data_IF_468910506027
#
_entry.id   IF_468910506027
#
_cell.length_a   1.000
_cell.length_b   1.000
_cell.length_c   1.000
_cell.angle_alpha   90.00
_cell.angle_beta   90.00
_cell.angle_gamma   90.00
#
_symmetry.space_group_name_H-M   'P 1'
#
loop_
_entity.id
_entity.type
_entity.pdbx_description
1 polymer ?
#
# COMPACT_ATOMS: atom_id res chain seq x y z
N UNK A 1 -4.46 -15.68 24.44
CA UNK A 1 -4.31 -15.75 22.47
C UNK A 1 -5.62 -15.35 22.36
N UNK A 2 -5.47 -15.01 20.86
CA UNK A 2 -6.93 -14.36 19.95
C UNK A 2 -7.31 -15.71 19.51
N UNK A 3 -8.89 -15.88 19.44
CA UNK A 3 -9.43 -17.39 18.96
C UNK A 3 -10.36 -16.85 17.87
N UNK A 4 -10.51 -17.24 16.88
CA UNK A 4 -11.33 -17.36 15.63
C UNK A 4 -12.96 -17.43 16.28
N UNK A 5 -13.34 -16.41 16.46
CA UNK A 5 -14.97 -17.11 16.59
C UNK A 5 -15.99 -16.75 16.14
N UNK A 6 -16.32 -16.68 14.64
CA UNK A 6 -16.75 -17.25 13.71
C UNK A 6 -17.03 -17.96 12.94
N UNK A 7 -17.90 -18.82 13.00
CA UNK A 7 -17.91 -19.63 11.90
C UNK A 7 -17.25 -19.94 10.47
N UNK A 8 -16.89 -20.72 10.14
CA UNK A 8 -16.38 -20.84 8.99
C UNK A 8 -17.04 -20.93 7.96
N UNK A 9 -17.07 -19.75 6.81
CA UNK A 9 -17.81 -19.55 5.85
C UNK A 9 -17.91 -20.96 4.50
N UNK A 10 -17.23 -21.88 4.87
CA UNK A 10 -17.65 -23.31 4.37
C UNK A 10 -17.06 -24.35 4.75
N UNK A 11 -17.29 -25.53 5.06
CA UNK A 11 -16.97 -26.77 5.59
C UNK A 11 -15.36 -27.47 4.55
N UNK A 12 -15.65 -26.92 3.36
CA UNK A 12 -14.55 -26.89 2.66
C UNK A 12 -13.05 -25.63 2.73
N UNK A 13 -13.32 -24.77 4.10
CA UNK A 13 -12.24 -23.72 3.66
C UNK A 13 -11.22 -24.35 4.98
N UNK A 14 -9.94 -24.18 4.44
CA UNK A 14 -8.60 -24.46 4.33
C UNK A 14 -8.18 -22.97 5.20
N UNK A 15 -7.38 -23.02 6.25
CA UNK A 15 -6.21 -21.82 6.69
C UNK A 15 -5.08 -22.04 5.53
N UNK A 16 -4.67 -20.84 5.54
CA UNK A 16 -3.61 -20.86 4.68
C UNK A 16 -2.67 -21.78 5.15
N UNK A 17 -2.08 -22.06 6.00
CA UNK A 17 -1.05 -23.19 6.49
C UNK A 17 -1.31 -24.34 6.09
N UNK A 18 -2.78 -24.95 6.12
CA UNK A 18 -3.43 -25.97 5.50
C UNK A 18 -3.40 -26.62 4.03
N UNK A 19 -3.66 -25.24 3.36
CA UNK A 19 -2.87 -25.04 2.06
C UNK A 19 -1.88 -25.47 1.40
N UNK A 20 -1.09 -24.23 2.21
CA UNK A 20 0.45 -24.51 1.50
C UNK A 20 1.35 -25.88 2.12
N UNK A 21 1.27 -25.89 3.42
CA UNK A 21 1.41 -27.46 3.78
C UNK A 21 0.87 -28.66 3.09
N UNK A 22 -0.36 -28.78 2.38
CA UNK A 22 -0.87 -29.64 1.01
C UNK A 22 -0.05 -29.57 0.31
N UNK A 23 -0.24 -28.29 -0.25
CA UNK A 23 0.78 -28.20 -1.52
C UNK A 23 2.14 -28.59 -1.39
N UNK A 24 2.55 -28.48 -0.39
CA UNK A 24 4.34 -28.92 -0.01
C UNK A 24 4.13 -30.62 -0.58
N UNK A 25 3.43 -31.08 0.60
CA UNK A 25 3.25 -32.47 0.91
C UNK A 25 3.02 -33.32 -0.52
N UNK A 26 2.22 -32.87 -1.20
CA UNK A 26 1.58 -33.09 -2.28
C UNK A 26 2.90 -33.06 -3.54
N UNK A 27 3.73 -31.94 -3.47
CA UNK A 27 4.90 -31.88 -4.55
C UNK A 27 6.18 -32.52 -4.16
N UNK A 28 6.52 -32.21 -2.81
CA UNK A 28 8.16 -32.43 -2.87
C UNK A 28 7.72 -33.65 -2.07
N UNK A 29 9.54 -34.66 -2.14
CA UNK A 29 9.36 -35.90 -2.23
C UNK A 29 9.57 -35.94 -0.38
N UNK A 30 9.26 -37.02 0.12
CA UNK A 30 9.12 -37.50 1.71
C UNK A 30 10.62 -37.24 2.45
N UNK A 31 10.47 -36.46 3.71
CA UNK A 31 11.29 -36.27 4.45
C UNK A 31 11.28 -36.43 5.79
N UNK A 32 11.92 -36.88 6.49
CA UNK A 32 11.93 -37.43 7.70
C UNK A 32 11.63 -36.29 8.72
N UNK A 33 12.47 -34.67 8.49
CA UNK A 33 12.06 -33.90 9.00
C UNK A 33 10.79 -33.19 8.83
N UNK A 34 10.47 -32.74 7.72
CA UNK A 34 8.76 -32.01 7.34
C UNK A 34 7.80 -33.12 7.74
N UNK A 35 7.32 -32.14 9.02
CA UNK A 35 5.90 -32.89 9.93
C UNK A 35 4.91 -32.10 9.53
N UNK A 36 4.31 -32.01 8.22
CA UNK A 36 3.46 -31.26 7.42
C UNK A 36 2.30 -31.14 8.06
N UNK A 37 1.77 -32.41 8.48
CA UNK A 37 0.06 -32.33 9.42
C UNK A 37 0.41 -32.27 10.39
N UNK A 38 1.36 -32.67 11.50
CA UNK A 38 1.74 -31.75 12.61
C UNK A 38 1.61 -30.68 12.69
N UNK A 39 2.13 -29.69 12.00
CA UNK A 39 2.29 -28.58 11.78
C UNK A 39 0.89 -27.71 11.87
N UNK A 40 0.07 -28.36 10.78
CA UNK A 40 -1.32 -27.42 10.83
C UNK A 40 -2.05 -28.08 11.65
N UNK A 41 -1.90 -28.96 12.51
CA UNK A 41 -3.09 -29.79 13.22
C UNK A 41 -2.43 -28.53 14.83
N UNK A 42 -1.07 -28.01 15.17
CA UNK A 42 -0.91 -27.67 16.14
C UNK A 42 -0.37 -25.96 15.63
N UNK A 43 -0.33 -25.09 15.79
CA UNK A 43 0.40 -23.73 15.47
C UNK A 43 1.33 -23.51 16.03
N UNK A 44 1.46 -24.37 17.47
CA UNK A 44 2.38 -24.14 18.56
C UNK A 44 3.46 -24.65 18.13
N UNK A 45 3.50 -25.88 17.00
CA UNK A 45 4.91 -26.24 16.53
C UNK A 45 5.56 -25.45 15.29
N UNK A 46 4.62 -24.59 14.66
CA UNK A 46 4.99 -24.05 13.79
C UNK A 46 6.01 -22.87 14.42
N UNK A 47 5.69 -22.12 15.98
CA UNK A 47 6.15 -21.29 16.22
C UNK A 47 7.31 -21.94 16.77
N UNK A 48 7.59 -22.80 17.44
CA UNK A 48 8.36 -23.72 18.27
C UNK A 48 9.62 -23.57 16.98
N UNK A 49 9.00 -24.29 15.76
CA UNK A 49 9.86 -23.64 14.75
C UNK A 49 11.28 -22.69 14.45
N UNK A 50 10.28 -21.69 14.20
CA UNK A 50 10.37 -20.43 14.50
C UNK A 50 11.63 -19.35 15.45
N UNK A 51 11.46 -20.07 16.64
CA UNK A 51 11.78 -19.93 18.12
C UNK A 51 13.24 -20.91 17.39
N UNK A 52 13.04 -22.22 17.47
CA UNK A 52 14.39 -22.87 16.70
C UNK A 52 15.47 -22.06 15.88
N UNK A 53 14.71 -21.63 14.65
CA UNK A 53 15.42 -20.49 13.72
C UNK A 53 16.13 -19.30 14.33
N UNK A 54 15.40 -18.89 14.96
CA UNK A 54 15.91 -17.60 15.57
C UNK A 54 15.75 -17.14 16.97
N UNK A 55 16.48 -17.66 17.83
CA UNK A 55 16.90 -18.24 19.22
C UNK A 55 16.22 -16.64 20.21
N UNK A 56 17.39 -15.65 19.21
CA UNK A 56 17.24 -14.39 20.45
C UNK A 56 16.65 -13.77 20.09
N UNK A 57 15.59 -14.02 19.03
CA UNK A 57 14.65 -12.76 18.91
C UNK A 57 12.80 -13.55 19.21
N UNK A 58 12.98 -14.90 19.34
CA UNK A 58 12.30 -15.60 19.53
C UNK A 58 11.29 -16.77 20.32
N UNK A 59 12.85 -16.92 21.00
CA UNK A 59 13.15 -17.50 22.40
C UNK A 59 11.70 -17.71 23.39
N UNK A 60 11.30 -18.75 23.21
CA UNK A 60 9.70 -18.69 24.62
C UNK A 60 8.44 -18.16 23.61
N UNK A 61 8.01 -17.99 22.39
CA UNK A 61 7.20 -17.25 21.99
C UNK A 61 6.24 -17.77 22.05
N UNK A 62 5.67 -19.12 22.20
CA UNK A 62 4.31 -19.69 22.70
C UNK A 62 4.00 -19.30 23.91
N UNK A 63 5.23 -19.22 24.94
CA UNK A 63 4.75 -18.76 26.37
C UNK A 63 4.66 -17.31 26.35
N UNK A 64 4.92 -16.25 25.95
CA UNK A 64 5.51 -14.96 25.95
C UNK A 64 4.08 -14.40 25.25
N UNK A 65 3.95 -14.70 23.84
CA UNK A 65 3.07 -14.46 23.19
C UNK A 65 1.28 -13.87 23.83
N UNK A 66 1.25 -14.62 25.28
CA UNK A 66 -0.21 -14.42 25.99
C UNK A 66 0.10 -13.52 27.38
N UNK A 67 1.28 -13.10 27.41
CA UNK A 67 1.76 -12.03 27.90
C UNK A 67 0.69 -10.71 27.40
N UNK A 68 -0.05 -9.79 28.50
CA UNK A 68 -0.55 -8.94 28.44
C UNK A 68 0.23 -7.71 27.29
N UNK A 69 0.13 -7.61 26.26
CA UNK A 69 0.42 -6.57 25.46
C UNK A 69 1.62 -7.20 24.00
N UNK A 70 1.39 -9.01 24.38
CA UNK A 70 2.15 -9.63 23.22
C UNK A 70 3.81 -9.32 24.33
N UNK A 71 5.10 -9.77 23.55
CA UNK A 71 6.77 -9.68 24.06
C UNK A 71 6.90 -8.80 22.83
N UNK A 72 8.40 -7.70 23.35
CA UNK A 72 8.75 -6.69 22.62
C UNK A 72 9.69 -7.71 21.86
N UNK A 73 9.92 -7.44 21.03
CA UNK A 73 11.27 -7.75 20.21
C UNK A 73 12.80 -7.47 20.27
N UNK A 74 12.43 -6.20 21.07
CA UNK A 74 13.79 -5.53 21.17
C UNK A 74 13.63 -4.23 19.72
N UNK A 75 14.55 -3.21 20.03
CA UNK A 75 14.97 -2.18 18.96
C UNK A 75 16.34 -1.63 19.08
N UNK A 76 17.33 -2.31 19.14
CA UNK A 76 18.52 -2.23 18.79
C UNK A 76 18.80 -0.79 18.60
N UNK A 77 18.82 0.25 17.84
CA UNK A 77 18.41 1.67 17.28
C UNK A 77 18.05 2.37 18.17
N UNK A 78 16.98 1.71 19.39
CA UNK A 78 16.52 2.61 20.68
C UNK A 78 17.73 2.77 21.63
N UNK A 79 18.41 1.22 21.85
CA UNK A 79 19.21 0.95 22.85
C UNK A 79 20.33 1.76 22.19
N UNK A 80 20.77 2.28 21.21
CA UNK A 80 22.02 2.93 20.22
C UNK A 80 23.04 1.98 19.94
N UNK A 81 22.50 0.73 19.47
CA UNK A 81 22.87 -0.99 19.13
C UNK A 81 22.85 -0.63 17.66
N UNK A 82 24.35 -0.11 16.82
CA UNK A 82 23.90 -0.18 15.93
C UNK A 82 24.69 -1.17 14.93
N UNK A 83 24.12 -1.97 14.23
CA UNK A 83 24.83 -2.99 13.72
C UNK A 83 25.45 -2.53 11.86
N UNK A 84 26.04 -2.06 12.23
CA UNK A 84 27.16 -1.16 10.86
C UNK A 84 27.96 -1.84 11.36
N UNK A 85 29.14 -1.61 10.29
CA UNK A 85 30.86 -2.01 10.17
C UNK A 85 31.35 -1.38 11.12
N UNK A 86 31.12 0.22 11.81
CA UNK A 86 31.67 1.13 12.35
C UNK A 86 30.97 1.67 14.10
N UNK A 87 30.30 -0.10 14.20
CA UNK A 87 29.48 -0.03 15.13
C UNK A 87 28.86 1.02 15.62
N UNK A 88 28.55 2.35 15.07
CA UNK A 88 27.83 3.43 14.76
C UNK A 88 26.95 3.74 14.32
N UNK A 89 25.78 5.04 14.38
CA UNK A 89 24.73 5.59 13.33
C UNK A 89 25.74 6.55 12.22
N UNK A 90 25.15 5.80 11.15
CA UNK A 90 25.75 6.01 10.17
C UNK A 90 25.45 7.65 8.90
N UNK A 91 26.03 8.67 9.28
CA UNK A 91 25.34 9.76 8.44
C UNK A 91 25.43 9.56 7.10
N UNK A 92 24.44 9.87 5.81
CA UNK A 92 24.95 10.22 4.38
C UNK A 92 24.25 11.37 4.38
N UNK A 93 24.67 12.50 3.21
CA UNK A 93 24.54 13.23 2.78
C UNK A 93 23.30 12.96 1.52
N UNK A 94 22.55 13.32 1.37
CA UNK A 94 21.38 12.82 0.30
C UNK A 94 22.31 14.15 -1.02
N UNK A 95 22.30 13.23 -1.86
CA UNK A 95 22.70 14.07 -3.63
C UNK A 95 21.67 14.66 -4.07
N UNK A 96 20.28 14.71 -3.83
CA UNK A 96 19.54 15.44 -4.49
C UNK A 96 18.53 15.70 -3.27
N UNK A 97 17.74 16.97 -3.30
CA UNK A 97 16.74 17.55 -2.75
C UNK A 97 15.79 16.73 -2.68
N UNK A 98 15.27 15.98 -3.59
CA UNK A 98 14.12 15.40 -4.36
C UNK A 98 14.45 14.08 -4.98
N UNK A 99 14.13 12.96 -4.09
CA UNK A 99 14.29 11.67 -4.90
C UNK A 99 12.68 11.06 -5.64
N UNK A 100 12.05 12.28 -5.66
CA UNK A 100 11.29 11.67 -6.91
C UNK A 100 11.83 11.43 -8.64
N UNK A 101 12.76 11.87 -8.78
CA UNK A 101 13.03 11.39 -10.22
C UNK A 101 12.46 11.95 -10.94
N UNK A 102 11.17 12.93 -11.04
CA UNK A 102 10.84 13.40 -12.01
C UNK A 102 11.18 15.08 -12.42
N UNK A 103 11.49 14.77 -13.39
CA UNK A 103 11.65 16.37 -14.07
C UNK A 103 10.48 17.06 -14.44
N UNK A 104 10.56 18.51 -13.45
CA UNK A 104 9.10 19.17 -13.74
C UNK A 104 9.18 19.85 -15.09
N UNK A 105 8.15 19.36 -15.91
CA UNK A 105 8.02 19.87 -17.25
C UNK A 105 6.69 20.59 -17.23
N UNK A 106 6.06 21.59 -18.55
CA UNK A 106 4.75 22.30 -18.78
C UNK A 106 3.79 21.10 -18.48
N UNK A 107 3.03 21.16 -17.88
CA UNK A 107 1.33 20.19 -17.59
C UNK A 107 1.54 19.00 -16.96
N UNK A 108 2.80 18.80 -16.94
CA UNK A 108 3.02 17.76 -15.48
C UNK A 108 2.81 18.01 -14.49
N UNK A 109 2.15 17.05 -13.46
CA UNK A 109 1.72 16.72 -12.23
C UNK A 109 2.15 15.86 -11.85
N UNK A 110 1.97 15.95 -9.88
CA UNK A 110 2.78 14.79 -9.26
C UNK A 110 1.52 14.11 -8.88
N UNK A 111 0.89 12.97 -8.84
CA UNK A 111 0.04 12.30 -8.86
C UNK A 111 0.21 11.46 -7.30
N UNK A 112 -0.58 11.81 -6.11
CA UNK A 112 -0.29 11.00 -4.77
C UNK A 112 -1.67 9.92 -4.47
N UNK A 113 -1.20 8.61 -4.52
CA UNK A 113 -2.14 7.76 -4.06
C UNK A 113 -2.71 8.09 -2.76
N UNK A 114 -3.94 7.92 -2.08
CA UNK A 114 -4.20 8.12 -0.47
C UNK A 114 -5.29 6.87 -0.54
N UNK A 115 -5.15 6.37 0.91
CA UNK A 115 -6.77 5.67 1.31
C UNK A 115 -7.30 6.42 2.01
N UNK A 116 -9.14 6.39 1.55
CA UNK A 116 -9.44 6.74 2.61
C UNK A 116 -10.53 6.22 4.03
N UNK A 117 -10.68 7.11 4.73
CA UNK A 117 -11.07 6.24 6.43
C UNK A 117 -11.74 5.00 6.63
N UNK A 118 -12.80 4.87 5.26
CA UNK A 118 -13.43 3.72 5.88
C UNK A 118 -12.95 2.78 4.91
N UNK A 119 -11.35 2.57 4.63
CA UNK A 119 -11.01 1.92 4.33
C UNK A 119 -9.70 1.04 4.51
N UNK A 120 -9.36 -0.51 4.32
CA UNK A 120 -8.14 -1.12 4.73
C UNK A 120 -7.59 -1.65 3.66
N UNK A 121 -6.54 -1.20 2.74
CA UNK A 121 -5.76 -1.49 1.51
C UNK A 121 -6.92 -1.66 0.85
N UNK A 122 -7.14 -2.60 0.17
CA UNK A 122 -8.01 -3.13 -1.60
C UNK A 122 -9.25 -2.76 -0.83
N UNK A 123 -9.70 -3.11 0.14
CA UNK A 123 -11.12 -3.69 0.87
C UNK A 123 -11.65 -1.88 1.29
N UNK A 124 -12.57 -1.88 0.34
CA UNK A 124 -13.47 -0.51 1.18
C UNK A 124 -14.88 -1.14 1.35
N UNK A 125 -14.71 -0.02 2.80
CA UNK A 125 -15.88 -0.75 3.53
C UNK A 125 -17.17 0.53 3.53
N UNK A 126 -16.82 1.68 2.76
CA UNK A 126 -17.19 2.91 2.89
C UNK A 126 -17.23 3.83 1.54
N UNK A 127 -17.65 4.76 1.16
CA UNK A 127 -17.24 6.21 0.52
C UNK A 127 -17.54 7.14 1.26
N UNK A 128 -17.16 7.53 2.58
CA UNK A 128 -17.17 8.45 3.47
C UNK A 128 -16.10 8.82 3.88
N UNK A 129 -15.09 9.40 3.41
CA UNK A 129 -13.80 9.98 3.77
C UNK A 129 -14.48 11.47 4.70
N UNK A 130 -14.05 10.93 5.63
CA UNK A 130 -14.51 11.86 6.88
C UNK A 130 -12.91 12.95 7.19
N UNK A 131 -12.12 11.87 7.22
CA UNK A 131 -10.43 12.89 7.26
C UNK A 131 -10.43 14.02 6.13
N UNK A 132 -10.87 14.36 5.31
CA UNK A 132 -10.91 15.00 4.03
C UNK A 132 -12.99 15.49 3.76
N UNK A 133 -13.98 15.24 4.58
CA UNK A 133 -14.92 15.58 3.96
C UNK A 133 -15.33 15.68 2.64
N UNK A 134 -15.53 14.37 2.41
CA UNK A 134 -15.27 13.81 1.00
C UNK A 134 -16.57 12.77 1.16
N UNK A 135 -17.68 12.45 0.28
CA UNK A 135 -18.60 11.63 0.41
C UNK A 135 -18.76 10.92 -1.18
N UNK A 136 -19.40 9.80 -1.23
CA UNK A 136 -19.96 9.36 -2.53
C UNK A 136 -18.73 8.74 -3.04
N UNK A 137 -18.05 9.52 -4.19
CA UNK A 137 -17.55 8.56 -5.32
C UNK A 137 -16.25 8.74 -4.71
N UNK A 138 -15.64 8.02 -5.19
CA UNK A 138 -13.94 7.51 -5.15
C UNK A 138 -13.25 7.72 -6.37
N UNK A 139 -14.22 8.20 -7.72
CA UNK A 139 -13.30 8.66 -8.85
C UNK A 139 -13.57 9.99 -9.14
N UNK A 140 -12.28 10.36 -8.23
CA UNK A 140 -12.08 11.77 -7.94
C UNK A 140 -10.55 12.12 -7.83
N UNK A 141 -10.38 13.41 -8.33
CA UNK A 141 -8.88 14.08 -8.02
C UNK A 141 -8.79 14.97 -7.52
N UNK A 142 -8.38 15.64 -6.31
CA UNK A 142 -7.83 16.55 -5.77
C UNK A 142 -7.42 17.58 -6.13
N UNK A 143 -7.18 18.58 -6.16
CA UNK A 143 -6.42 19.62 -7.08
C UNK A 143 -6.07 20.99 -6.44
N UNK A 144 -5.37 21.88 -6.62
CA UNK A 144 -5.66 23.24 -5.82
C UNK A 144 -6.46 24.07 -6.66
N UNK A 145 -7.24 24.70 -6.20
CA UNK A 145 -7.94 25.55 -6.98
C UNK A 145 -7.37 26.76 -8.20
N UNK A 146 -5.32 27.24 -7.22
CA UNK A 146 -4.89 27.61 -8.34
C UNK A 146 -4.40 27.24 -9.86
N UNK A 147 -4.12 25.97 -9.30
CA UNK A 147 -3.76 24.95 -10.65
C UNK A 147 -5.37 24.73 -11.54
N UNK A 148 -6.33 24.45 -10.92
CA UNK A 148 -7.36 24.10 -11.64
C UNK A 148 -7.79 25.72 -12.09
N UNK A 149 -7.55 26.96 -11.80
CA UNK A 149 -7.54 28.29 -12.60
C UNK A 149 -6.81 28.20 -13.87
N UNK A 150 -5.54 27.59 -13.75
CA UNK A 150 -4.30 27.65 -14.20
C UNK A 150 -4.42 26.85 -16.20
N UNK A 151 -5.38 25.41 -15.16
CA UNK A 151 -5.67 24.84 -16.65
C UNK A 151 -7.11 24.93 -16.86
N UNK A 152 -7.85 25.56 -16.76
CA UNK A 152 -9.42 26.10 -17.25
C UNK A 152 -10.42 24.82 -17.07
N UNK A 153 -10.17 24.40 -15.04
CA UNK A 153 -10.99 23.33 -15.14
C UNK A 153 -11.53 24.27 -14.25
N UNK A 154 -12.99 23.22 -14.08
CA UNK A 154 -14.36 23.54 -13.19
C UNK A 154 -14.49 22.39 -11.77
N UNK A 155 -14.42 22.43 -10.92
CA UNK A 155 -15.16 21.50 -9.87
C UNK A 155 -16.39 20.65 -10.50
N UNK A 156 -16.25 19.32 -10.56
CA UNK A 156 -16.62 18.08 -10.84
C UNK A 156 -16.56 17.99 -11.99
N UNK A 157 -16.13 18.79 -12.98
CA UNK A 157 -15.38 18.57 -14.59
C UNK A 157 -14.74 17.11 -14.45
N UNK A 158 -15.26 16.23 -15.39
CA UNK A 158 -14.87 14.81 -15.63
C UNK A 158 -13.33 14.96 -16.52
N UNK A 159 -12.17 14.73 -15.98
CA UNK A 159 -11.18 14.43 -16.49
C UNK A 159 -10.71 12.66 -16.59
N UNK A 160 -9.40 12.96 -17.50
CA UNK A 160 -8.10 11.71 -17.88
C UNK A 160 -7.29 12.01 -17.26
N UNK A 161 -6.66 11.19 -16.47
CA UNK A 161 -5.04 11.62 -15.92
C UNK A 161 -4.45 10.31 -16.75
N UNK A 162 -3.29 10.71 -17.53
CA UNK A 162 -2.75 9.85 -18.29
C UNK A 162 -1.34 9.88 -17.69
N UNK A 163 -0.49 8.56 -17.30
CA UNK A 163 0.52 8.43 -16.64
C UNK A 163 1.60 9.30 -17.66
N UNK A 164 2.35 10.28 -17.41
CA UNK A 164 3.89 10.86 -18.35
C UNK A 164 4.94 10.15 -18.23
N UNK A 165 5.43 8.75 -17.53
CA UNK A 165 6.82 8.36 -17.55
C UNK A 165 7.37 7.70 -18.69
N UNK A 166 7.27 8.42 -19.63
CA UNK A 166 8.32 8.10 -20.90
C UNK A 166 8.53 7.12 -21.35
N UNK A 167 7.87 5.64 -20.75
CA UNK A 167 8.27 4.67 -20.98
C UNK A 167 7.69 3.51 -21.92
N UNK A 168 6.81 4.79 -22.89
CA UNK A 168 6.11 3.89 -23.81
C UNK A 168 5.18 3.37 -23.66
N UNK A 169 4.52 3.55 -22.26
CA UNK A 169 3.25 2.19 -22.35
C UNK A 169 2.08 3.41 -21.87
N UNK A 170 0.78 3.72 -22.14
CA UNK A 170 -0.23 4.47 -22.48
C UNK A 170 -1.17 3.79 -21.34
N UNK A 171 -0.68 4.38 -19.70
CA UNK A 171 -1.44 4.05 -18.77
C UNK A 171 -2.68 5.62 -18.65
N UNK A 172 -3.97 5.29 -17.96
CA UNK A 172 -4.99 6.28 -18.12
C UNK A 172 -6.22 5.98 -17.15
N UNK A 173 -6.54 7.17 -16.72
CA UNK A 173 -7.86 6.39 -15.57
C UNK A 173 -8.51 7.48 -16.21
N UNK A 174 -9.73 7.52 -16.57
CA UNK A 174 -10.91 8.26 -17.32
C UNK A 174 -12.06 8.75 -16.08
N UNK A 175 -12.92 9.58 -16.22
CA UNK A 175 -14.07 9.88 -15.30
C UNK A 175 -14.14 10.52 -13.82
N UNK A 176 -12.97 10.70 -13.98
CA UNK A 176 -12.38 11.37 -12.29
C UNK A 176 -13.08 13.07 -12.52
N UNK A 177 -13.85 13.04 -11.65
CA UNK A 177 -14.25 14.59 -10.95
C UNK A 177 -12.89 15.14 -10.40
N UNK A 178 -12.76 16.47 -11.19
CA UNK A 178 -11.74 17.51 -10.52
C UNK A 178 -12.80 18.16 -9.13
N UNK A 179 -11.95 18.07 -8.21
CA UNK A 179 -12.29 18.12 -6.51
C UNK A 179 -11.35 19.27 -5.91
N UNK A 180 -11.76 20.91 -5.63
CA UNK A 180 -10.52 21.47 -5.12
C UNK A 180 -10.58 20.90 -3.97
N UNK A 181 -9.19 21.16 -3.65
CA UNK A 181 -8.55 20.85 -2.36
C UNK A 181 -7.41 22.13 -1.79
N UNK A 182 -6.70 22.18 -1.01
CA UNK A 182 -5.67 22.70 -0.54
C UNK A 182 -4.42 21.58 -0.24
N UNK A 183 -3.62 21.72 -2.01
CA UNK A 183 -2.95 20.78 -2.22
C UNK A 183 -1.36 21.66 -2.64
N UNK A 184 -0.16 21.60 -2.47
CA UNK A 184 0.84 22.45 -2.96
C UNK A 184 0.41 22.54 -4.90
N UNK A 185 0.98 23.14 -5.61
CA UNK A 185 1.14 23.51 -6.68
C UNK A 185 1.38 22.53 -7.44
N UNK A 186 1.09 22.02 -8.39
CA UNK A 186 1.68 20.89 -9.14
C UNK A 186 1.38 19.88 -8.62
N UNK A 187 0.82 19.38 -7.67
CA UNK A 187 0.41 18.11 -6.97
C UNK A 187 -0.95 17.96 -6.94
N UNK A 188 -1.25 16.61 -7.28
CA UNK A 188 -2.47 15.95 -7.54
C UNK A 188 -2.76 14.75 -6.29
N UNK A 189 -4.01 14.49 -5.89
CA UNK A 189 -4.27 13.62 -5.02
C UNK A 189 -5.90 13.11 -5.40
N UNK A 190 -5.98 11.59 -5.38
CA UNK A 190 -6.61 10.42 -5.64
C UNK A 190 -6.71 9.06 -4.73
N UNK A 191 -7.86 8.16 -4.97
CA UNK A 191 -7.74 6.86 -4.35
C UNK A 191 -6.99 6.27 -4.63
N UNK A 192 -6.59 5.21 -3.87
CA UNK A 192 -6.04 4.10 -4.07
C UNK A 192 -7.14 3.04 -3.19
N UNK A 193 -7.62 1.72 -4.51
CA UNK A 193 -6.79 1.38 -5.78
C UNK A 193 -6.93 1.73 -6.73
N UNK A 194 -8.07 2.63 -6.94
CA UNK A 194 -8.96 3.19 -8.02
C UNK A 194 -7.68 3.97 -9.10
N UNK A 195 -6.55 4.37 -8.85
CA UNK A 195 -5.29 5.17 -9.52
C UNK A 195 -4.45 4.20 -9.57
N UNK A 196 -3.63 3.04 -8.96
CA UNK A 196 -2.88 2.19 -9.39
C UNK A 196 -2.78 1.82 -10.93
N UNK A 197 -3.73 2.21 -11.49
CA UNK A 197 -3.13 1.40 -13.03
C UNK A 197 -2.19 2.63 -13.59
N UNK A 198 -1.89 3.83 -12.68
CA UNK A 198 -1.10 4.84 -13.24
C UNK A 198 -0.01 4.79 -12.99
N UNK A 199 0.69 3.66 -12.09
CA UNK A 199 2.18 3.74 -11.44
C UNK A 199 2.43 2.97 -12.73
N UNK A 200 3.72 3.75 -12.89
CA UNK A 200 4.49 2.97 -13.87
C UNK A 200 5.22 1.80 -13.08
N UNK A 201 5.58 0.92 -13.76
CA UNK A 201 6.27 -0.40 -13.32
C UNK A 201 8.19 -0.18 -13.37
N UNK A 202 8.09 0.71 -13.66
CA UNK A 202 9.36 1.24 -14.45
C UNK A 202 10.10 2.02 -12.87
N UNK A 203 9.02 3.22 -12.69
CA UNK A 203 9.55 4.01 -11.56
C UNK A 203 9.28 3.76 -10.15
N UNK A 204 10.47 3.23 -9.51
CA UNK A 204 10.41 2.85 -8.28
C UNK A 204 12.04 3.03 -7.46
N UNK A 205 11.94 2.72 -5.93
CA UNK A 205 13.14 3.17 -5.16
C UNK A 205 14.03 2.41 -5.70
N UNK A 206 15.70 2.53 -5.84
CA UNK A 206 16.54 2.13 -6.53
C UNK A 206 16.42 0.48 -5.65
N UNK A 207 16.58 0.26 -4.78
CA UNK A 207 17.08 -0.73 -3.67
C UNK A 207 16.22 -1.65 -3.88
N UNK A 208 14.76 -0.86 -2.69
CA UNK A 208 13.65 -1.80 -2.48
C UNK A 208 12.96 -2.24 -3.97
N UNK A 209 13.10 -1.59 -4.81
CA UNK A 209 12.09 -1.65 -5.88
C UNK A 209 10.77 -1.51 -5.50
N UNK A 210 10.06 -0.80 -4.39
CA UNK A 210 9.24 -0.43 -4.09
C UNK A 210 8.26 0.64 -5.11
N UNK A 211 7.19 0.81 -6.29
CA UNK A 211 6.66 1.53 -6.72
C UNK A 211 6.52 2.73 -6.17
N UNK A 212 6.78 4.28 -6.89
CA UNK A 212 6.47 5.26 -6.44
C UNK A 212 4.90 5.94 -6.60
N UNK A 213 4.11 5.05 -5.86
CA UNK A 213 2.65 5.47 -5.74
C UNK A 213 2.10 7.04 -5.08
N UNK A 214 3.72 7.60 -4.33
CA UNK A 214 3.58 8.94 -3.66
C UNK A 214 3.70 10.06 -4.48
N UNK A 215 4.41 9.46 -5.70
CA UNK A 215 5.04 10.43 -6.53
C UNK A 215 4.80 9.96 -8.36
N UNK A 216 3.53 9.95 -8.57
CA UNK A 216 3.34 9.50 -10.14
C UNK A 216 3.56 10.12 -11.06
N UNK A 217 3.96 10.46 -11.91
CA UNK A 217 4.07 11.78 -13.12
C UNK A 217 2.90 11.25 -13.79
N UNK A 218 1.94 12.19 -14.01
CA UNK A 218 0.61 12.39 -14.72
C UNK A 218 0.63 13.72 -15.66
N UNK A 219 -0.52 13.73 -16.59
CA UNK A 219 -0.76 14.79 -17.13
C UNK A 219 -2.67 15.09 -17.03
N UNK A 220 -3.26 15.66 -17.55
CA UNK A 220 -4.43 15.93 -17.53
C UNK A 220 -5.07 16.12 -18.57
N UNK A 221 -5.82 14.90 -19.39
CA UNK A 221 -6.50 15.40 -20.47
C UNK A 221 -8.01 15.94 -20.18
N UNK A 222 -8.75 16.19 -21.34
CA UNK A 222 -9.73 16.34 -21.31
C UNK A 222 -11.08 14.67 -21.01
N UNK A 223 -11.62 14.85 -20.43
CA UNK A 223 -12.52 13.83 -19.56
C UNK A 223 -13.29 13.07 -21.24
N UNK A 224 -12.98 11.51 -21.01
CA UNK A 224 -13.98 10.68 -22.04
C UNK A 224 -14.35 10.20 -21.23
N UNK A 225 -15.85 9.78 -21.15
CA UNK A 225 -17.09 9.48 -20.45
C UNK A 225 -17.66 10.25 -19.41
N UNK A 226 -18.78 9.79 -19.18
CA UNK A 226 -19.86 10.79 -18.29
C UNK A 226 -18.83 10.23 -16.77
N UNK A 227 -19.15 11.46 -16.13
CA UNK A 227 -18.52 11.29 -14.51
C UNK A 227 -20.18 10.07 -13.92
N UNK A 228 -18.92 9.65 -13.27
CA UNK A 228 -19.94 8.55 -12.43
C UNK A 228 -20.81 8.84 -11.71
N UNK A 229 -22.07 8.14 -12.26
CA UNK A 229 -23.33 9.16 -11.82
C UNK A 229 -23.76 8.79 -10.28
N UNK A 230 -23.17 9.71 -9.07
CA UNK A 230 -24.27 9.64 -7.76
C UNK A 230 -23.73 10.55 -7.40
N UNK A 231 -24.81 11.49 -7.52
CA UNK A 231 -25.14 12.58 -6.75
C UNK A 231 -25.30 12.65 -5.68
N UNK A 232 -25.00 13.84 -5.03
CA UNK A 232 -25.07 15.50 -5.33
C UNK A 232 -23.98 15.74 -4.18
N UNK A 233 -22.88 16.52 -4.42
CA UNK A 233 -22.32 17.49 -3.04
C UNK A 233 -23.82 18.29 -2.69
N UNK A 234 -24.36 18.09 -1.30
CA UNK A 234 -25.16 19.21 -0.56
C UNK A 234 -24.56 18.82 1.17
#
# INVERSE_FOLDING_TARGET
GSIGRREPASPHLKSELAIVAGIAKATLPAHPLWRWDDWTADYGAVRDLIARTYPDQFHDMSARMNQPGGFYRGNPAHEREWKTESGKAEFTVPAVLNSNGLTEEPGRYTLVTLRSNDQFNTTIYGHSDRLRGLEGSRMIVLMSPVDMDEAGLSEGQPVTLATDSGDGLRREVAGLAVTPYDLPRRCLAGYFPELNALIPLSHYDQLSKTPAAKGIPVRIEPGRGKASPNSPIG
#
